data_IF_665441076437
#
_entry.id   IF_665441076437
#
_cell.length_a   1.000
_cell.length_b   1.000
_cell.length_c   1.000
_cell.angle_alpha   90.00
_cell.angle_beta   90.00
_cell.angle_gamma   90.00
#
_symmetry.space_group_name_H-M   'P 1'
#
loop_
_entity.id
_entity.type
_entity.pdbx_description
1 polymer ?
#
# COMPACT_ATOMS: atom_id res chain seq x y z
N UNK A 1 24.09 -8.86 10.18
CA UNK A 1 22.74 -7.98 11.02
C UNK A 1 21.44 -8.95 10.70
N UNK A 2 20.73 -9.10 11.76
CA UNK A 2 19.52 -9.84 11.81
C UNK A 2 18.52 -9.03 12.33
N UNK A 3 17.68 -8.99 11.56
CA UNK A 3 16.60 -8.38 11.72
C UNK A 3 15.11 -8.93 11.87
N UNK A 4 14.33 -8.14 13.05
CA UNK A 4 13.00 -9.10 12.93
C UNK A 4 11.54 -8.01 13.18
N UNK A 5 10.97 -8.73 11.66
CA UNK A 5 9.94 -7.81 11.51
C UNK A 5 8.86 -8.56 12.45
N UNK A 6 8.19 -7.41 13.07
CA UNK A 6 6.66 -7.98 14.21
C UNK A 6 5.62 -7.27 13.46
N UNK A 7 4.72 -8.09 12.87
CA UNK A 7 3.57 -7.75 12.15
C UNK A 7 2.24 -8.76 12.28
N UNK A 8 0.88 -7.98 12.86
CA UNK A 8 -0.07 -8.71 12.75
C UNK A 8 -0.83 -8.34 11.94
N UNK A 9 -0.52 -7.53 10.93
CA UNK A 9 -1.44 -7.23 9.37
C UNK A 9 -1.11 -8.25 8.05
N UNK A 10 -0.97 -8.90 8.44
CA UNK A 10 -0.23 -10.20 7.99
C UNK A 10 -1.30 -11.61 7.51
N UNK A 11 -1.66 -11.30 6.06
CA UNK A 11 -3.11 -12.38 5.69
C UNK A 11 -3.06 -13.07 4.50
N UNK A 12 -3.87 -13.70 3.91
CA UNK A 12 -3.43 -14.20 2.49
C UNK A 12 -3.92 -13.43 1.83
N UNK A 13 -5.24 -12.15 1.93
CA UNK A 13 -5.66 -11.49 1.33
C UNK A 13 -5.15 -9.66 1.81
N UNK A 14 -4.01 -9.74 2.32
CA UNK A 14 -3.70 -8.13 2.71
C UNK A 14 -2.72 -7.77 1.43
N UNK A 15 -2.33 -6.93 1.75
CA UNK A 15 -1.96 -6.11 -0.17
C UNK A 15 -0.41 -5.42 0.39
N UNK A 16 -0.37 -4.45 1.16
CA UNK A 16 0.75 -3.51 0.98
C UNK A 16 1.92 -3.86 2.06
N UNK A 17 0.91 -4.30 3.69
CA UNK A 17 2.46 -4.75 4.54
C UNK A 17 3.02 -6.41 4.12
N UNK A 18 1.95 -7.04 3.61
CA UNK A 18 2.28 -8.23 3.39
C UNK A 18 3.49 -8.11 2.50
N UNK A 19 3.26 -7.44 0.97
CA UNK A 19 4.15 -7.25 -0.16
C UNK A 19 5.41 -6.82 0.24
N UNK A 20 5.22 -5.58 1.16
CA UNK A 20 6.98 -4.96 2.18
C UNK A 20 7.22 -6.13 2.38
N UNK A 21 7.23 -6.78 3.54
CA UNK A 21 7.70 -7.99 4.60
C UNK A 21 7.85 -8.68 3.27
N UNK A 22 7.47 -9.21 2.28
CA UNK A 22 8.09 -10.65 1.35
C UNK A 22 9.34 -10.00 0.55
N UNK A 23 8.96 -8.37 -0.20
CA UNK A 23 10.14 -8.09 -0.65
C UNK A 23 11.16 -7.49 0.28
N UNK A 24 11.29 -7.50 1.39
CA UNK A 24 12.30 -7.52 2.33
C UNK A 24 13.02 -8.74 2.57
N UNK A 25 12.41 -10.29 2.61
CA UNK A 25 12.89 -11.41 2.68
C UNK A 25 13.63 -11.33 1.58
N UNK A 26 12.81 -11.09 -0.39
CA UNK A 26 13.60 -11.52 -1.21
C UNK A 26 14.54 -10.54 -1.86
N UNK A 27 15.04 -9.28 -1.06
CA UNK A 27 16.09 -8.47 -0.72
C UNK A 27 17.33 -9.17 0.26
N UNK A 28 16.89 -9.85 1.20
CA UNK A 28 17.87 -10.09 2.04
C UNK A 28 18.56 -11.42 1.15
N UNK A 29 17.66 -12.02 0.72
CA UNK A 29 17.90 -13.43 -0.07
C UNK A 29 19.21 -13.19 -1.47
N UNK A 30 18.67 -12.46 -1.81
CA UNK A 30 18.96 -11.76 -3.30
C UNK A 30 20.41 -10.79 -2.96
N UNK A 31 20.51 -9.99 -2.25
CA UNK A 31 21.34 -8.47 -1.87
C UNK A 31 22.39 -9.07 -0.80
N UNK A 32 21.87 -8.81 0.39
CA UNK A 32 22.11 -9.16 1.88
C UNK A 32 22.35 -10.27 2.05
N UNK A 33 23.28 -11.27 1.62
CA UNK A 33 23.14 -12.45 2.24
C UNK A 33 24.60 -12.57 3.46
N UNK A 34 24.93 -11.83 3.93
CA UNK A 34 25.19 -10.94 5.44
C UNK A 34 24.49 -10.79 6.10
N UNK A 35 23.16 -10.72 6.15
CA UNK A 35 21.71 -10.71 6.97
C UNK A 35 21.38 -11.45 6.81
N UNK A 36 20.39 -11.85 8.13
CA UNK A 36 19.36 -12.88 8.52
C UNK A 36 18.10 -12.11 8.80
N UNK A 37 17.01 -12.62 8.32
CA UNK A 37 15.54 -11.99 8.51
C UNK A 37 14.80 -13.23 9.49
N UNK A 38 14.23 -12.40 10.41
CA UNK A 38 13.14 -12.92 11.35
C UNK A 38 11.39 -12.62 10.71
N UNK A 39 10.70 -13.45 10.44
CA UNK A 39 9.60 -12.44 10.94
C UNK A 39 8.50 -13.25 11.75
N UNK A 40 7.95 -12.52 12.78
CA UNK A 40 6.51 -13.03 13.70
C UNK A 40 5.55 -12.54 13.01
N UNK A 41 4.82 -13.11 12.88
CA UNK A 41 3.59 -13.19 12.26
C UNK A 41 1.85 -14.19 12.97
N UNK A 42 0.73 -13.78 13.24
CA UNK A 42 -0.44 -14.27 13.12
C UNK A 42 -0.57 -15.57 12.33
N UNK A 43 -1.03 -16.47 12.94
CA UNK A 43 -1.14 -18.00 11.91
C UNK A 43 -2.49 -18.91 12.35
N UNK A 44 -3.02 -19.78 12.17
CA UNK A 44 -3.89 -21.25 12.60
C UNK A 44 -2.61 -21.92 13.47
N UNK A 45 -1.66 -22.07 13.53
CA UNK A 45 -1.08 -22.78 14.10
C UNK A 45 0.09 -21.93 14.82
N UNK A 46 0.75 -22.83 15.65
CA UNK A 46 2.40 -22.00 16.01
C UNK A 46 3.13 -23.21 15.34
N UNK A 47 4.03 -21.87 14.53
CA UNK A 47 5.08 -23.01 13.54
C UNK A 47 5.87 -21.87 13.45
N UNK A 48 7.55 -22.70 13.47
CA UNK A 48 8.72 -21.75 12.60
C UNK A 48 9.11 -22.86 11.24
N UNK A 49 9.29 -21.77 9.81
CA UNK A 49 9.19 -22.47 8.63
C UNK A 49 10.49 -21.29 8.33
N UNK A 50 11.50 -21.76 7.25
CA UNK A 50 12.39 -21.19 6.68
C UNK A 50 13.57 -21.90 7.11
N UNK A 51 15.30 -21.35 6.61
CA UNK A 51 16.19 -21.64 6.82
C UNK A 51 17.25 -20.63 7.57
N UNK A 52 18.54 -20.31 7.30
CA UNK A 52 19.72 -19.53 8.18
C UNK A 52 19.75 -18.37 8.01
N UNK A 53 18.59 -18.09 6.47
CA UNK A 53 18.61 -16.86 5.91
C UNK A 53 17.22 -16.38 6.13
N UNK A 54 15.98 -17.03 6.48
CA UNK A 54 15.08 -16.53 6.57
C UNK A 54 13.92 -17.07 7.38
N UNK A 55 13.75 -17.19 8.34
CA UNK A 55 12.59 -17.32 9.10
C UNK A 55 11.25 -17.05 9.76
N UNK A 56 10.52 -17.89 10.01
CA UNK A 56 8.85 -17.12 9.81
C UNK A 56 8.36 -17.71 10.90
N UNK A 57 8.08 -17.33 12.02
CA UNK A 57 7.34 -17.78 12.94
C UNK A 57 6.00 -17.08 12.68
N UNK A 58 4.96 -18.29 12.94
CA UNK A 58 3.68 -18.14 12.93
C UNK A 58 3.21 -18.52 14.53
N UNK A 59 2.10 -17.52 15.12
CA UNK A 59 1.76 -17.72 16.50
C UNK A 59 0.54 -18.14 16.43
N UNK A 60 -0.03 -18.89 16.57
CA UNK A 60 -1.29 -19.90 17.11
C UNK A 60 -2.82 -18.44 17.41
N UNK A 61 -3.58 -17.33 16.67
CA UNK A 61 -4.00 -16.72 16.72
C UNK A 61 -5.75 -16.86 16.47
N UNK A 62 -6.50 -16.19 17.30
CA UNK A 62 -8.20 -16.39 16.78
C UNK A 62 -7.98 -15.25 15.77
N UNK A 63 -9.24 -15.72 15.07
CA UNK A 63 -9.90 -15.12 13.52
C UNK A 63 -10.40 -13.67 14.08
N UNK A 64 -10.33 -12.27 13.78
CA UNK A 64 -10.75 -11.54 14.10
C UNK A 64 -11.86 -10.78 12.75
N UNK A 65 -11.55 -11.24 11.53
CA UNK A 65 -12.30 -10.95 10.50
C UNK A 65 -12.50 -11.92 9.47
N UNK A 66 -13.40 -12.62 8.92
CA UNK A 66 -12.75 -13.17 8.12
C UNK A 66 -13.17 -13.42 6.08
N UNK A 67 -13.68 -11.85 6.65
CA UNK A 67 -13.43 -11.26 4.77
C UNK A 67 -11.91 -11.04 4.24
N UNK A 68 -11.49 -10.34 5.81
CA UNK A 68 -9.69 -9.98 5.58
C UNK A 68 -9.00 -10.91 6.14
N UNK A 69 -9.66 -12.23 6.57
CA UNK A 69 -8.66 -13.32 7.28
C UNK A 69 -7.22 -12.61 8.41
N UNK A 70 -7.86 -11.72 8.65
CA UNK A 70 -6.84 -11.17 9.80
C UNK A 70 -7.22 -11.75 11.19
N UNK A 71 -5.65 -12.06 11.82
CA UNK A 71 -5.83 -12.46 13.32
C UNK A 71 -5.05 -11.97 14.35
N UNK A 72 -6.10 -11.96 15.35
CA UNK A 72 -5.24 -10.84 17.16
C UNK A 72 -4.09 -11.87 17.38
N UNK A 73 -3.16 -11.53 17.55
CA UNK A 73 -1.64 -12.04 18.20
C UNK A 73 -2.02 -11.49 19.62
N UNK A 74 -2.28 -12.46 19.87
CA UNK A 74 -2.54 -12.33 21.87
C UNK A 74 -2.08 -13.06 22.93
N UNK A 75 -0.86 -13.98 22.05
CA UNK A 75 -0.07 -14.54 22.79
C UNK A 75 1.27 -14.09 23.03
N UNK A 76 1.17 -13.22 24.00
CA UNK A 76 2.89 -12.22 23.83
C UNK A 76 3.89 -12.69 24.22
N UNK A 77 3.19 -13.77 24.84
CA UNK A 77 4.99 -14.52 25.45
C UNK A 77 5.23 -14.97 25.03
N UNK A 78 4.81 -15.73 23.81
CA UNK A 78 5.29 -16.17 23.11
C UNK A 78 6.15 -15.32 21.76
N UNK A 79 6.12 -14.24 20.88
CA UNK A 79 6.88 -13.61 21.17
C UNK A 79 8.01 -13.48 21.56
N UNK A 80 8.20 -12.87 22.56
CA UNK A 80 9.21 -12.75 23.43
C UNK A 80 10.11 -13.82 23.66
N UNK A 81 9.45 -14.80 23.94
CA UNK A 81 10.40 -15.89 23.12
C UNK A 81 10.84 -16.68 22.12
N UNK A 82 10.26 -15.90 20.78
CA UNK A 82 10.96 -15.65 19.64
C UNK A 82 12.35 -14.67 19.86
N UNK A 83 12.05 -13.91 20.30
CA UNK A 83 12.97 -12.47 20.44
C UNK A 83 14.44 -12.81 21.33
N UNK A 84 13.85 -13.63 22.45
CA UNK A 84 14.98 -14.28 23.52
C UNK A 84 15.62 -15.37 22.71
N UNK A 85 15.18 -16.09 21.81
CA UNK A 85 15.53 -17.30 20.76
C UNK A 85 16.70 -17.03 20.09
N UNK A 86 16.01 -15.82 19.20
CA UNK A 86 16.97 -15.53 17.98
C UNK A 86 17.89 -14.37 18.61
N UNK A 87 17.88 -13.63 19.06
CA UNK A 87 18.23 -11.81 19.51
C UNK A 87 18.49 -11.16 18.79
N UNK A 88 17.58 -10.54 17.49
CA UNK A 88 18.11 -9.93 16.61
C UNK A 88 18.79 -8.85 16.81
N UNK A 89 19.02 -8.45 16.11
CA UNK A 89 20.10 -6.66 15.89
C UNK A 89 19.27 -5.41 15.97
N UNK A 90 18.25 -5.79 15.70
CA UNK A 90 17.16 -4.92 15.07
C UNK A 90 15.38 -5.43 15.11
N UNK A 91 14.59 -4.59 15.97
CA UNK A 91 13.29 -5.24 15.78
C UNK A 91 12.23 -4.32 15.07
N UNK A 92 11.88 -4.20 14.00
CA UNK A 92 10.83 -3.76 13.47
C UNK A 92 9.67 -4.01 13.72
N UNK A 93 8.40 -2.78 14.38
CA UNK A 93 7.37 -2.94 14.74
C UNK A 93 6.68 -2.37 13.25
N UNK A 94 5.71 -3.21 12.73
CA UNK A 94 4.88 -2.76 11.18
C UNK A 94 3.29 -2.87 11.61
N UNK A 95 2.85 -2.19 12.68
CA UNK A 95 1.51 -2.21 13.52
C UNK A 95 1.24 -1.22 15.08
N UNK A 96 0.61 -0.64 15.11
CA UNK A 96 0.43 0.26 16.08
C UNK A 96 -0.38 -0.44 17.07
N UNK A 97 -0.44 -1.65 16.99
CA UNK A 97 -1.27 -2.28 18.50
C UNK A 97 -0.29 -2.71 19.73
N UNK A 98 -1.19 -3.72 20.34
CA UNK A 98 -0.61 -4.12 21.44
C UNK A 98 0.61 -4.92 21.44
N UNK A 99 1.18 -5.66 19.74
CA UNK A 99 2.59 -5.69 19.32
C UNK A 99 3.13 -5.13 19.24
N UNK A 100 2.95 -3.80 19.04
CA UNK A 100 3.92 -2.86 18.81
C UNK A 100 4.70 -2.53 20.49
N UNK A 101 3.76 -2.18 21.28
CA UNK A 101 4.56 -2.09 23.16
C UNK A 101 5.13 -3.72 23.20
N UNK A 102 4.70 -5.00 23.11
CA UNK A 102 5.27 -6.33 23.01
C UNK A 102 6.64 -5.50 22.65
N UNK A 103 7.28 -5.29 21.27
CA UNK A 103 8.26 -5.07 20.99
C UNK A 103 8.92 -4.06 21.73
N UNK A 104 8.50 -3.07 22.25
CA UNK A 104 9.14 -1.86 23.04
C UNK A 104 9.92 -2.71 24.23
N UNK A 105 8.77 -3.40 24.91
CA UNK A 105 8.96 -3.48 25.87
C UNK A 105 9.89 -4.91 26.27
N UNK A 106 9.95 -5.70 24.73
CA UNK A 106 10.79 -7.25 25.11
C UNK A 106 12.51 -6.15 24.69
N UNK A 107 12.04 -5.45 23.56
CA UNK A 107 13.30 -4.42 23.28
C UNK A 107 14.55 -3.94 24.13
N UNK A 108 13.31 -3.58 24.90
CA UNK A 108 14.21 -2.47 26.63
C UNK A 108 14.79 -4.03 26.96
N UNK A 109 13.74 -5.26 27.52
CA UNK A 109 14.21 -6.35 28.38
C UNK A 109 15.64 -6.90 27.78
N UNK A 110 15.89 -6.94 26.09
CA UNK A 110 16.89 -7.61 25.85
C UNK A 110 17.86 -6.78 24.97
N UNK A 111 17.86 -5.31 25.66
CA UNK A 111 18.96 -4.34 24.80
C UNK A 111 19.07 -4.44 23.16
N UNK A 112 17.53 -4.67 23.01
CA UNK A 112 17.85 -4.60 21.18
C UNK A 112 16.78 -3.19 20.95
N UNK A 113 17.47 -2.86 20.27
CA UNK A 113 16.98 -0.86 19.34
C UNK A 113 15.51 -1.53 18.92
N UNK A 114 14.46 -0.75 18.96
CA UNK A 114 13.24 -0.88 18.59
C UNK A 114 12.64 0.04 17.40
N UNK A 115 12.58 0.12 15.87
CA UNK A 115 11.90 0.81 15.18
C UNK A 115 10.16 0.82 14.70
N UNK A 116 9.92 1.97 14.42
CA UNK A 116 8.75 1.66 13.87
C UNK A 116 8.28 1.64 12.48
N UNK A 117 7.44 1.23 11.82
CA UNK A 117 7.43 1.41 10.51
C UNK A 117 5.65 1.78 10.55
N UNK A 118 4.88 3.41 9.92
CA UNK A 118 3.79 3.63 9.90
C UNK A 118 3.10 3.19 8.48
N UNK A 119 2.65 2.02 8.49
CA UNK A 119 2.32 1.34 7.30
C UNK A 119 1.05 2.08 6.69
N UNK A 120 -0.30 2.49 7.60
CA UNK A 120 -1.30 2.88 7.52
C UNK A 120 -1.40 4.25 8.75
N UNK A 121 -2.38 5.32 8.27
CA UNK A 121 -2.96 5.72 8.88
C UNK A 121 -4.41 5.76 9.77
N UNK A 122 -4.20 4.72 10.70
CA UNK A 122 -5.15 4.22 11.48
C UNK A 122 -6.04 4.73 12.12
N UNK A 123 -5.73 6.32 12.74
CA UNK A 123 -6.67 7.21 13.35
C UNK A 123 -7.63 7.57 12.48
N UNK A 124 -7.78 7.70 11.50
CA UNK A 124 -8.76 8.06 10.90
C UNK A 124 -9.70 7.00 10.61
N UNK A 125 -9.30 5.79 10.50
CA UNK A 125 -10.59 4.62 10.66
C UNK A 125 -11.28 4.88 11.62
N UNK A 126 -10.49 4.88 13.29
CA UNK A 126 -11.08 4.90 14.33
C UNK A 126 -12.29 6.60 14.35
N UNK A 127 -11.81 7.47 13.51
CA UNK A 127 -12.18 8.80 13.63
C UNK A 127 -13.76 8.64 12.84
N UNK A 128 -14.01 7.87 11.66
CA UNK A 128 -15.33 7.65 10.70
C UNK A 128 -16.00 6.49 11.14
N UNK A 129 -15.42 5.68 12.72
CA UNK A 129 -16.37 4.76 12.94
C UNK A 129 -16.97 5.41 14.37
N UNK A 130 -16.34 6.16 14.88
CA UNK A 130 -16.68 7.32 16.08
C UNK A 130 -18.24 7.98 15.72
N UNK A 131 -17.55 8.97 14.28
CA UNK A 131 -18.03 9.93 13.46
C UNK A 131 -19.71 9.12 13.11
N UNK A 132 -19.82 7.99 13.00
CA UNK A 132 -21.15 7.40 12.26
C UNK A 132 -22.02 7.31 13.04
N UNK A 133 -21.85 7.04 14.72
CA UNK A 133 -22.92 6.91 15.77
C UNK A 133 -23.14 8.00 16.74
N UNK A 134 -21.66 9.15 16.77
CA UNK A 134 -21.65 10.27 17.28
C UNK A 134 -21.00 11.72 17.34
N UNK A 135 -21.64 12.38 18.18
CA UNK A 135 -21.89 14.23 17.31
C UNK A 135 -20.31 14.50 16.92
N UNK A 136 -19.87 15.82 16.95
CA UNK A 136 -19.01 16.74 16.72
C UNK A 136 -17.85 16.40 17.63
N UNK A 137 -18.31 16.31 18.72
CA UNK A 137 -17.92 16.60 20.10
C UNK A 137 -17.10 15.65 20.24
N UNK A 138 -17.52 14.20 20.09
CA UNK A 138 -17.12 12.88 20.33
C UNK A 138 -16.16 12.81 19.45
N UNK A 139 -16.04 13.64 17.92
CA UNK A 139 -15.24 12.97 17.21
C UNK A 139 -13.83 14.15 17.80
N UNK A 140 -13.93 15.02 18.19
CA UNK A 140 -12.94 16.03 18.14
C UNK A 140 -12.23 14.97 19.80
N UNK A 141 -12.75 14.45 20.66
CA UNK A 141 -12.19 13.78 21.56
C UNK A 141 -11.37 12.39 21.35
N UNK A 142 -11.85 11.43 20.13
CA UNK A 142 -11.76 10.20 19.51
C UNK A 142 -10.24 11.03 18.59
N UNK A 143 -10.22 12.13 18.05
CA UNK A 143 -8.77 12.46 17.85
C UNK A 143 -8.05 12.52 18.38
N UNK A 144 -8.18 13.58 19.40
CA UNK A 144 -6.91 14.08 20.83
C UNK A 144 -6.45 12.93 21.29
N UNK A 145 -7.28 11.64 21.80
CA UNK A 145 -6.89 10.70 22.38
C UNK A 145 -6.04 9.55 20.90
N UNK A 146 -6.60 9.74 19.78
CA UNK A 146 -5.76 8.81 18.41
C UNK A 146 -4.40 9.66 18.58
N UNK A 147 -3.92 11.54 18.96
CA UNK A 147 -3.03 12.07 18.76
C UNK A 147 -2.25 11.85 19.92
N UNK A 148 -2.52 11.53 20.87
CA UNK A 148 -2.28 11.38 22.21
C UNK A 148 -1.52 9.77 21.93
N UNK A 149 -1.82 8.63 21.78
CA UNK A 149 -2.04 7.48 21.58
C UNK A 149 -0.50 7.38 20.51
N UNK A 150 -0.67 8.15 19.40
CA UNK A 150 0.03 7.91 17.95
C UNK A 150 1.46 8.47 18.48
N UNK A 151 1.37 9.37 19.27
CA UNK A 151 2.82 10.29 19.85
C UNK A 151 3.43 9.35 21.01
N UNK A 152 2.57 8.88 21.90
CA UNK A 152 3.41 7.95 22.85
C UNK A 152 4.08 6.87 22.59
N UNK A 153 3.21 5.98 21.53
CA UNK A 153 3.78 5.10 21.15
C UNK A 153 5.39 4.80 19.96
N UNK A 154 5.01 6.12 19.53
CA UNK A 154 6.23 6.15 17.78
C UNK A 154 6.87 6.97 18.68
N UNK A 155 6.99 7.83 19.88
CA UNK A 155 7.67 8.04 20.58
C UNK A 155 8.76 7.03 21.56
N UNK A 156 8.35 5.96 21.70
CA UNK A 156 8.36 5.03 22.48
C UNK A 156 9.35 3.98 21.46
N UNK A 157 10.01 4.22 20.19
CA UNK A 157 10.77 3.53 19.05
C UNK A 157 12.14 4.43 18.79
N UNK A 158 13.08 4.09 18.71
CA UNK A 158 14.25 4.24 18.50
C UNK A 158 13.95 5.37 17.27
N UNK A 159 13.47 4.76 15.98
CA UNK A 159 13.12 6.20 14.82
C UNK A 159 11.71 5.35 14.52
N UNK A 160 10.87 6.15 14.13
CA UNK A 160 9.83 5.92 13.31
C UNK A 160 10.34 6.01 11.66
N UNK A 161 9.63 4.75 10.59
CA UNK A 161 9.78 5.26 9.64
C UNK A 161 8.30 5.34 8.92
N UNK A 162 8.32 6.15 7.66
CA UNK A 162 6.92 6.93 7.39
C UNK A 162 7.24 6.91 5.87
N UNK A 163 6.22 6.29 5.27
CA UNK A 163 5.93 6.37 3.55
C UNK A 163 5.83 7.27 2.87
N UNK A 164 5.87 8.65 3.20
CA UNK A 164 5.84 9.75 2.74
C UNK A 164 6.32 11.21 3.74
N UNK A 165 6.86 11.88 3.00
CA UNK A 165 7.18 13.16 3.79
C UNK A 165 6.11 14.08 4.11
N UNK A 166 4.68 13.86 3.59
CA UNK A 166 3.49 14.84 4.11
C UNK A 166 2.94 14.10 5.58
N UNK A 167 2.78 12.47 4.90
CA UNK A 167 2.45 12.15 6.39
C UNK A 167 3.73 12.20 7.64
N UNK A 168 4.58 12.42 7.37
CA UNK A 168 5.76 12.63 8.24
C UNK A 168 5.41 14.02 8.92
N UNK A 169 5.03 15.03 7.98
CA UNK A 169 5.08 16.32 8.76
C UNK A 169 3.62 15.89 9.63
N UNK A 170 2.77 15.36 9.30
CA UNK A 170 1.43 15.24 9.97
C UNK A 170 1.41 14.85 11.15
N UNK A 171 2.56 13.69 11.45
CA UNK A 171 3.13 12.99 12.51
C UNK A 171 3.66 14.09 13.41
N UNK A 172 4.83 14.92 12.71
CA UNK A 172 5.26 16.07 13.45
C UNK A 172 4.90 16.85 14.60
N UNK A 173 3.37 17.52 13.56
CA UNK A 173 2.04 18.23 13.86
C UNK A 173 1.82 17.54 15.17
N UNK A 174 1.71 16.11 15.25
CA UNK A 174 1.62 15.40 16.08
C UNK A 174 2.02 15.69 17.51
N UNK A 175 3.49 15.86 17.39
CA UNK A 175 4.21 15.49 18.26
C UNK A 175 5.31 14.25 18.35
N UNK A 176 5.36 13.98 17.53
CA UNK A 176 6.31 12.99 16.97
C UNK A 176 7.44 13.12 16.43
N UNK A 177 8.97 12.50 16.83
CA UNK A 177 9.80 13.34 17.12
C UNK A 177 11.19 12.64 15.97
N UNK A 178 11.17 11.28 16.46
CA UNK A 178 12.65 10.81 15.53
C UNK A 178 11.93 9.92 14.38
N UNK A 179 11.24 10.98 13.48
CA UNK A 179 10.62 10.01 11.78
C UNK A 179 11.85 10.79 10.85
N UNK A 180 11.57 9.41 10.36
CA UNK A 180 12.69 9.15 8.95
C UNK A 180 11.73 8.96 7.75
N UNK A 181 11.64 9.63 6.90
CA UNK A 181 11.03 9.32 5.63
C UNK A 181 11.38 7.88 4.76
N UNK A 182 10.64 6.80 4.64
CA UNK A 182 11.11 5.81 3.59
C UNK A 182 10.16 5.66 2.64
N UNK A 183 10.22 5.70 1.38
CA UNK A 183 9.37 5.42 0.20
C UNK A 183 9.42 3.58 0.47
N UNK A 184 7.71 2.85 0.03
CA UNK A 184 7.72 2.01 -0.57
C UNK A 184 8.05 1.46 -2.00
N UNK A 185 8.50 0.61 -2.37
CA UNK A 185 8.74 0.22 -3.61
C UNK A 185 7.93 -0.68 -4.54
N UNK A 186 8.51 -0.80 -5.71
CA UNK A 186 7.94 -1.64 -7.25
C UNK A 186 8.69 -2.52 -7.11
N UNK A 187 8.16 -3.55 -7.84
CA UNK A 187 8.79 -5.02 -7.92
C UNK A 187 9.34 -4.84 -9.78
N UNK A 188 10.33 -3.92 -10.18
CA UNK A 188 10.73 -4.14 -11.20
C UNK A 188 11.04 -5.04 -11.83
N UNK A 189 11.30 -6.00 -11.76
CA UNK A 189 11.63 -7.64 -12.47
C UNK A 189 10.15 -8.29 -12.59
N UNK A 190 9.11 -7.68 -12.36
CA UNK A 190 7.42 -8.13 -12.88
C UNK A 190 7.48 -6.97 -13.06
N UNK A 191 7.14 -5.77 -12.77
CA UNK A 191 5.80 -4.57 -13.10
C UNK A 191 7.41 -3.90 -14.03
N UNK A 192 7.19 -3.99 -15.32
CA UNK A 192 7.84 -3.21 -16.84
C UNK A 192 6.97 -3.22 -17.60
N UNK A 193 7.66 -2.19 -18.72
CA UNK A 193 6.73 -1.65 -19.46
C UNK A 193 6.66 -3.11 -20.90
N UNK A 194 7.45 -4.06 -20.73
CA UNK A 194 7.53 -4.88 -22.20
C UNK A 194 7.11 -6.52 -22.20
N UNK A 195 6.74 -6.54 -22.99
CA UNK A 195 6.25 -8.35 -22.45
C UNK A 195 4.76 -9.02 -22.53
N UNK A 196 3.60 -8.41 -23.14
CA UNK A 196 2.43 -8.55 -23.43
C UNK A 196 1.93 -8.27 -24.54
N UNK A 197 1.73 -8.58 -24.99
CA UNK A 197 0.25 -8.39 -26.46
C UNK A 197 -1.18 -8.19 -25.70
N UNK A 198 -1.05 -7.02 -25.50
CA UNK A 198 -2.35 -6.02 -25.32
C UNK A 198 -3.53 -6.73 -25.86
N UNK A 199 -3.43 -6.33 -26.78
CA UNK A 199 -4.54 -7.22 -27.62
C UNK A 199 -4.78 -8.68 -27.22
N UNK A 200 -4.13 -9.72 -26.79
CA UNK A 200 -4.39 -11.14 -26.70
C UNK A 200 -4.92 -11.17 -25.10
N UNK A 201 -5.15 -9.94 -24.09
CA UNK A 201 -5.57 -9.66 -22.71
C UNK A 201 -7.01 -9.33 -23.09
N UNK A 202 -7.40 -8.18 -23.90
CA UNK A 202 -8.11 -7.41 -24.18
C UNK A 202 -8.91 -8.66 -25.07
N UNK A 203 -8.72 -9.38 -25.87
CA UNK A 203 -9.68 -10.60 -26.64
C UNK A 203 -10.34 -11.54 -25.24
N UNK A 204 -9.25 -12.23 -24.63
CA UNK A 204 -10.04 -12.94 -23.59
C UNK A 204 -11.05 -11.96 -22.35
N UNK A 205 -10.61 -10.85 -22.52
CA UNK A 205 -11.92 -10.08 -21.73
C UNK A 205 -13.26 -9.60 -22.05
N UNK A 206 -13.17 -9.83 -23.41
CA UNK A 206 -13.76 -9.55 -23.96
C UNK A 206 -13.81 -7.69 -24.23
N UNK A 207 -12.97 -7.07 -24.36
CA UNK A 207 -13.18 -5.72 -24.27
C UNK A 207 -12.58 -5.28 -25.72
N UNK A 208 -13.29 -4.49 -26.78
CA UNK A 208 -13.23 -4.15 -27.91
C UNK A 208 -12.30 -3.12 -28.11
N UNK A 209 -11.04 -3.12 -28.97
CA UNK A 209 -9.72 -2.66 -29.26
C UNK A 209 -9.89 -1.30 -30.07
N UNK A 210 -10.81 -0.99 -30.05
CA UNK A 210 -11.33 0.08 -30.47
C UNK A 210 -11.34 1.41 -29.47
N UNK A 211 -11.88 0.65 -28.09
CA UNK A 211 -12.17 1.41 -27.00
C UNK A 211 -10.89 2.34 -25.85
N UNK A 212 -10.97 3.16 -25.33
CA UNK A 212 -9.79 3.54 -24.61
C UNK A 212 -10.21 2.99 -23.03
N UNK A 213 -9.02 2.01 -22.67
CA UNK A 213 -9.42 1.66 -21.94
C UNK A 213 -8.77 2.05 -20.29
N UNK A 214 -9.86 2.26 -19.53
CA UNK A 214 -9.42 2.66 -17.80
C UNK A 214 -9.16 1.76 -17.39
N UNK A 215 -8.19 1.97 -16.26
CA UNK A 215 -8.19 0.77 -15.07
C UNK A 215 -8.40 1.64 -13.76
N UNK A 216 -8.74 0.64 -12.81
CA UNK A 216 -8.93 1.36 -11.39
C UNK A 216 -8.16 -0.53 -10.89
N UNK A 217 -7.20 -0.26 -9.99
CA UNK A 217 -7.04 -1.42 -9.21
C UNK A 217 -7.02 -1.29 -7.64
N UNK A 218 -7.64 -1.55 -6.93
CA UNK A 218 -8.18 -1.42 -5.53
C UNK A 218 -9.35 -1.89 -4.48
N UNK A 219 -9.40 -1.93 -3.49
CA UNK A 219 -10.50 -2.06 -2.99
C UNK A 219 -11.79 -1.45 -3.12
N UNK A 220 -12.80 -1.86 -3.29
CA UNK A 220 -14.15 -1.00 -3.57
C UNK A 220 -15.39 -0.61 -2.53
N UNK A 221 -14.20 0.69 -2.11
CA UNK A 221 -14.65 0.70 -0.55
C UNK A 221 -14.64 2.55 -0.89
N UNK A 222 -15.52 3.43 0.16
CA UNK A 222 -15.84 4.49 0.17
C UNK A 222 -14.39 5.08 0.35
N UNK A 223 -13.25 4.74 1.33
CA UNK A 223 -12.07 5.62 1.59
C UNK A 223 -11.40 4.98 0.51
N UNK A 224 -11.17 4.86 -0.74
CA UNK A 224 -10.62 4.50 -1.73
C UNK A 224 -11.18 5.50 -3.01
N UNK A 225 -12.62 6.82 -2.46
CA UNK A 225 -13.23 7.43 -3.55
C UNK A 225 -13.82 6.79 -4.81
N UNK A 226 -14.27 5.46 -4.62
CA UNK A 226 -14.36 4.78 -5.89
C UNK A 226 -15.77 5.06 -6.57
N UNK A 227 -16.58 5.71 -5.67
CA UNK A 227 -18.04 6.33 -6.10
C UNK A 227 -17.64 7.41 -6.67
N UNK A 228 -16.92 8.49 -6.76
CA UNK A 228 -16.53 9.46 -7.59
C UNK A 228 -15.74 9.04 -8.87
N UNK A 229 -15.18 7.77 -9.25
CA UNK A 229 -14.66 6.98 -9.86
C UNK A 229 -16.40 6.90 -10.80
N UNK A 230 -16.72 6.07 -10.42
CA UNK A 230 -17.98 5.54 -11.00
C UNK A 230 -18.84 6.25 -11.60
N UNK A 231 -19.23 7.33 -11.24
CA UNK A 231 -19.85 8.70 -11.38
C UNK A 231 -18.98 9.78 -12.81
N UNK A 232 -18.09 9.25 -12.58
CA UNK A 232 -17.27 10.13 -13.31
C UNK A 232 -17.09 9.57 -14.67
N UNK A 233 -17.42 8.03 -14.60
CA UNK A 233 -17.14 6.85 -15.80
C UNK A 233 -18.77 7.04 -16.28
N UNK A 234 -19.95 7.21 -15.78
CA UNK A 234 -21.38 7.66 -15.85
C UNK A 234 -21.02 8.85 -17.30
N UNK A 235 -20.80 9.99 -16.94
CA UNK A 235 -20.76 10.97 -17.10
C UNK A 235 -20.17 10.95 -18.60
N UNK A 236 -18.80 10.03 -18.71
CA UNK A 236 -17.68 9.65 -19.99
C UNK A 236 -18.69 9.13 -20.70
N UNK A 237 -19.75 8.15 -20.32
CA UNK A 237 -20.13 7.15 -21.29
C UNK A 237 -21.72 7.92 -22.16
N UNK A 238 -22.44 8.73 -21.22
CA UNK A 238 -23.32 9.98 -21.10
C UNK A 238 -22.61 10.58 -22.02
N UNK A 239 -21.52 11.23 -22.61
CA UNK A 239 -20.59 11.98 -23.11
C UNK A 239 -20.61 11.55 -25.24
N UNK A 240 -19.93 10.62 -24.39
CA UNK A 240 -19.14 9.97 -25.33
C UNK A 240 -19.74 8.39 -25.28
N UNK A 241 -20.59 7.85 -26.12
CA UNK A 241 -20.81 6.62 -25.50
C UNK A 241 -20.09 5.50 -26.67
N UNK A 242 -19.79 4.61 -25.62
CA UNK A 242 -18.83 3.32 -26.24
C UNK A 242 -17.25 3.51 -26.51
N UNK A 243 -16.90 5.03 -26.62
CA UNK A 243 -15.57 5.35 -26.42
C UNK A 243 -14.62 4.91 -25.65
N UNK A 244 -15.13 4.75 -24.28
CA UNK A 244 -14.01 4.40 -22.91
C UNK A 244 -14.56 2.60 -22.17
N UNK A 245 -13.44 2.04 -21.98
CA UNK A 245 -13.97 0.56 -21.08
C UNK A 245 -13.40 0.79 -19.72
N UNK A 246 -14.00 0.72 -18.86
CA UNK A 246 -13.55 0.23 -17.55
C UNK A 246 -13.20 -1.05 -16.59
N UNK A 247 -11.89 -0.74 -16.97
CA UNK A 247 -11.18 -2.13 -16.19
C UNK A 247 -11.50 -2.42 -14.99
N UNK A 248 -12.04 -2.82 -13.74
CA UNK A 248 -12.06 -2.57 -12.45
C UNK A 248 -11.25 -4.21 -11.64
N UNK A 249 -9.98 -3.90 -11.22
CA UNK A 249 -9.38 -5.27 -10.57
C UNK A 249 -9.59 -5.12 -8.93
N UNK A 250 -10.48 -5.85 -7.90
CA UNK A 250 -10.77 -5.70 -6.65
C UNK A 250 -11.79 -5.87 -6.29
N UNK A 251 -12.28 -5.64 -5.10
CA UNK A 251 -13.80 -6.03 -4.42
C UNK A 251 -13.94 -5.20 -2.96
N UNK A 252 -15.05 -5.46 -2.53
CA UNK A 252 -15.27 -4.59 -1.25
C UNK A 252 -16.61 -4.15 -1.50
N UNK A 253 -17.46 -3.76 -0.37
CA UNK A 253 -18.47 -3.13 -0.26
C UNK A 253 -19.04 -2.05 -1.33
N UNK A 254 -18.30 -1.50 -2.08
CA UNK A 254 -19.21 -1.01 -3.29
C UNK A 254 -19.23 -1.91 -4.78
N UNK A 255 -19.26 -3.04 -4.76
CA UNK A 255 -19.46 -3.93 -5.51
C UNK A 255 -20.96 -4.16 -6.07
N UNK A 256 -22.18 -3.36 -5.31
CA UNK A 256 -23.02 -3.70 -5.59
C UNK A 256 -23.61 -2.39 -6.47
N UNK A 257 -22.85 -1.45 -6.29
CA UNK A 257 -22.82 0.12 -7.35
C UNK A 257 -21.37 -0.72 -8.31
N UNK A 258 -20.57 -1.17 -8.94
CA UNK A 258 -20.23 -1.76 -9.98
C UNK A 258 -20.61 -2.45 -10.72
N UNK A 259 -21.82 -3.23 -10.23
CA UNK A 259 -22.89 -4.40 -11.05
C UNK A 259 -23.28 -3.57 -11.49
N UNK A 260 -24.74 -2.16 -10.93
CA UNK A 260 -25.07 -1.47 -11.53
C UNK A 260 -24.78 -0.58 -12.78
N UNK A 261 -23.71 -0.26 -12.24
CA UNK A 261 -22.52 0.38 -13.46
C UNK A 261 -22.55 -0.12 -14.67
N UNK A 262 -21.92 -1.71 -14.38
CA UNK A 262 -21.90 -2.24 -15.73
C UNK A 262 -23.10 -2.82 -16.62
N UNK A 263 -24.05 -3.02 -16.02
CA UNK A 263 -25.21 -3.02 -16.30
C UNK A 263 -26.14 -2.25 -17.25
N UNK A 264 -26.38 -0.92 -16.40
CA UNK A 264 -26.07 0.51 -16.92
C UNK A 264 -25.22 0.31 -18.55
N UNK A 265 -24.04 0.52 -18.28
CA UNK A 265 -23.04 0.95 -19.30
C UNK A 265 -22.79 -0.42 -20.51
N UNK A 266 -22.52 -1.16 -19.85
CA UNK A 266 -22.38 -2.19 -21.02
C UNK A 266 -20.83 -2.41 -21.35
N UNK A 267 -20.13 -1.18 -20.66
CA UNK A 267 -18.90 -0.88 -20.67
C UNK A 267 -17.60 -0.93 -19.58
N UNK A 268 -17.98 -1.78 -18.50
CA UNK A 268 -17.52 -2.58 -17.53
C UNK A 268 -16.96 -3.81 -17.46
N UNK A 269 -15.60 -4.31 -17.21
CA UNK A 269 -14.87 -5.47 -16.78
C UNK A 269 -14.75 -5.51 -15.61
N UNK A 270 -14.72 -6.55 -14.86
CA UNK A 270 -14.93 -6.53 -13.53
C UNK A 270 -14.09 -7.93 -13.38
N UNK A 271 -12.16 -7.66 -12.59
CA UNK A 271 -11.96 -8.84 -11.95
C UNK A 271 -11.95 -8.62 -10.46
N UNK A 272 -12.48 -9.40 -9.96
CA UNK A 272 -12.21 -9.22 -8.16
C UNK A 272 -11.14 -10.00 -7.54
N UNK A 273 -9.85 -10.21 -8.65
CA UNK A 273 -8.78 -10.31 -7.49
C UNK A 273 -7.77 -11.14 -8.73
N UNK A 274 -6.59 -10.56 -8.94
CA UNK A 274 -5.17 -10.81 -9.47
C UNK A 274 -4.79 -11.68 -8.95
N UNK A 275 -4.02 -13.24 -8.76
CA UNK A 275 -3.72 -13.94 -7.86
C UNK A 275 -2.31 -14.26 -7.83
N UNK A 276 -1.54 -13.81 -9.49
CA UNK A 276 -0.60 -13.54 -9.20
C UNK A 276 -0.14 -12.29 -9.65
N UNK A 277 1.16 -11.79 -8.99
CA UNK A 277 2.15 -10.47 -9.55
C UNK A 277 1.97 -10.08 -11.38
N UNK A 278 2.47 -11.19 -11.73
CA UNK A 278 2.38 -10.47 -13.57
C UNK A 278 1.10 -11.28 -13.76
N UNK A 279 0.27 -11.59 -13.47
CA UNK A 279 -1.17 -10.99 -13.97
C UNK A 279 -1.47 -9.41 -14.33
N UNK A 280 -1.56 -9.33 -12.80
CA UNK A 280 -2.27 -7.80 -12.42
C UNK A 280 -0.59 -6.74 -13.08
N UNK A 281 0.80 -7.12 -13.41
CA UNK A 281 1.32 -6.52 -14.47
C UNK A 281 0.70 -6.51 -16.11
N UNK A 282 0.46 -7.59 -16.19
CA UNK A 282 -0.78 -7.42 -17.58
C UNK A 282 -1.76 -6.89 -17.65
N UNK A 283 -2.52 -7.08 -16.78
CA UNK A 283 -3.50 -5.61 -16.29
C UNK A 283 -3.13 -4.51 -16.77
N UNK A 284 -2.28 -4.01 -16.29
CA UNK A 284 -1.81 -2.50 -16.39
C UNK A 284 -1.03 -2.45 -17.40
N UNK A 285 -0.73 -3.51 -18.26
CA UNK A 285 0.47 -3.18 -19.41
C UNK A 285 -0.52 -2.98 -20.65
N UNK A 286 -1.78 -4.12 -20.42
CA UNK A 286 -2.93 -3.69 -21.65
C UNK A 286 -3.80 -2.11 -21.25
N UNK A 287 -3.58 -1.39 -20.64
CA UNK A 287 -4.75 -0.41 -20.07
C UNK A 287 -4.03 1.07 -20.36
N UNK A 288 -4.35 1.48 -20.85
CA UNK A 288 -4.28 2.70 -21.72
C UNK A 288 -3.88 3.97 -20.72
N UNK A 289 -4.74 4.02 -19.37
CA UNK A 289 -4.67 4.96 -18.63
C UNK A 289 -5.12 4.46 -17.01
N UNK A 290 -4.31 4.27 -16.41
CA UNK A 290 -4.83 3.99 -14.79
C UNK A 290 -5.64 5.29 -14.17
N UNK A 291 -6.71 4.79 -13.20
CA UNK A 291 -6.82 6.19 -13.00
C UNK A 291 -6.88 6.14 -10.90
N UNK A 292 -7.06 7.25 -10.98
CA UNK A 292 -6.56 6.74 -9.17
C UNK A 292 -7.16 7.82 -8.48
N UNK A 293 -8.83 7.41 -8.07
CA UNK A 293 -9.61 8.46 -7.56
C UNK A 293 -9.46 8.85 -5.94
N UNK A 294 -8.66 8.01 -5.08
CA UNK A 294 -8.28 8.47 -4.24
C UNK A 294 -7.63 9.28 -3.91
N UNK A 295 -8.20 10.16 -2.57
CA UNK A 295 -7.43 11.58 -1.85
C UNK A 295 -6.63 11.14 -0.53
N UNK A 296 -6.77 10.47 -0.31
CA UNK A 296 -6.05 10.00 1.38
C UNK A 296 -5.66 8.79 1.25
N UNK A 297 -4.10 8.85 0.21
CA UNK A 297 -3.52 7.53 0.22
C UNK A 297 -2.21 7.67 1.25
N UNK A 298 -1.63 6.80 1.85
CA UNK A 298 -0.48 6.31 2.35
C UNK A 298 0.49 6.78 1.68
N UNK A 299 0.41 5.66 0.94
CA UNK A 299 1.82 6.12 -0.49
C UNK A 299 1.16 5.90 -1.38
N UNK A 300 0.25 4.63 -1.88
CA UNK A 300 -0.11 3.92 -3.42
C UNK A 300 0.54 3.17 -4.33
N UNK A 301 1.15 2.41 -3.73
CA UNK A 301 1.83 1.00 -4.74
C UNK A 301 1.25 0.86 -5.98
N UNK A 302 -0.03 0.88 -5.81
CA UNK A 302 -0.98 0.32 -6.88
C UNK A 302 -0.46 1.53 -8.44
N UNK A 303 -0.42 2.75 -7.74
CA UNK A 303 -0.04 3.98 -8.67
C UNK A 303 1.55 3.87 -9.57
N UNK A 304 2.28 3.19 -8.23
CA UNK A 304 3.77 3.01 -8.88
C UNK A 304 3.91 1.96 -9.87
N UNK A 305 3.08 0.74 -9.62
CA UNK A 305 2.72 -0.43 -10.39
C UNK A 305 2.61 -0.57 -11.50
N UNK A 306 1.11 0.39 -11.69
CA UNK A 306 1.02 1.12 -12.93
C UNK A 306 2.25 1.90 -13.84
N UNK A 307 2.98 3.09 -13.04
CA UNK A 307 4.04 3.44 -14.34
C UNK A 307 5.21 2.96 -14.47
N UNK A 308 5.26 2.07 -13.48
CA UNK A 308 6.34 0.49 -13.88
C UNK A 308 5.94 -0.11 -15.28
N UNK A 309 4.96 -0.39 -15.35
CA UNK A 309 4.18 -1.38 -16.24
C UNK A 309 3.88 0.13 -17.92
N UNK A 310 4.71 1.18 -17.38
CA UNK A 310 4.40 2.31 -18.68
C UNK A 310 2.62 2.72 -19.00
N UNK A 311 1.69 2.75 -17.98
CA UNK A 311 0.55 3.17 -17.63
C UNK A 311 0.37 4.27 -17.49
N UNK A 312 0.38 5.23 -17.71
CA UNK A 312 0.21 6.87 -17.17
C UNK A 312 -1.22 6.56 -15.93
N UNK A 313 -0.63 7.45 -15.62
CA UNK A 313 -1.38 7.85 -14.03
C UNK A 313 -2.70 9.09 -14.27
N UNK A 314 -4.24 9.10 -14.13
CA UNK A 314 -5.00 10.27 -13.90
C UNK A 314 -5.18 10.32 -12.39
N UNK A 315 -5.39 11.22 -12.03
CA UNK A 315 -6.02 11.50 -10.14
C UNK A 315 -6.49 12.89 -10.17
N UNK A 316 -6.42 13.50 -8.68
CA UNK A 316 -7.22 14.21 -8.26
C UNK A 316 -6.23 14.97 -7.61
N UNK A 317 -5.85 16.13 -8.33
CA UNK A 317 -4.61 17.16 -7.27
C UNK A 317 -5.00 17.27 -5.70
N UNK A 318 -3.35 17.46 -4.95
CA UNK A 318 -3.56 17.43 -3.61
C UNK A 318 -3.85 16.04 -3.24
N UNK A 319 -3.98 15.11 -4.08
CA UNK A 319 -3.69 13.68 -3.39
C UNK A 319 -2.34 13.74 -2.71
N UNK A 320 -2.23 12.74 -1.99
CA UNK A 320 -0.53 11.98 -1.66
C UNK A 320 -0.17 11.23 -2.71
N UNK A 321 -0.84 11.21 -4.00
CA UNK A 321 0.27 10.27 -5.42
C UNK A 321 0.85 11.65 -6.02
N UNK A 322 0.41 12.86 -5.67
CA UNK A 322 1.21 13.82 -6.13
C UNK A 322 2.82 14.16 -6.47
N UNK A 323 3.74 13.02 -5.36
CA UNK A 323 4.68 13.03 -5.50
C UNK A 323 5.64 12.04 -6.60
N UNK A 324 4.64 10.77 -6.02
CA UNK A 324 5.18 9.25 -6.79
C UNK A 324 5.01 9.28 -7.96
N UNK A 325 4.30 10.50 -9.01
CA UNK A 325 3.26 10.23 -10.42
C UNK A 325 4.94 11.36 -11.01
N UNK A 326 5.40 10.69 -12.14
CA UNK A 326 6.49 11.23 -12.81
C UNK A 326 5.99 11.95 -14.05
N UNK A 327 4.56 11.67 -14.35
CA UNK A 327 3.80 11.95 -15.78
C UNK A 327 3.19 13.50 -15.46
N UNK A 328 3.43 14.22 -16.55
CA UNK A 328 2.62 15.70 -16.39
C UNK A 328 1.19 15.85 -15.56
N UNK A 329 0.65 16.30 -14.20
CA UNK A 329 -0.25 16.59 -13.62
C UNK A 329 -1.09 17.41 -14.39
N UNK A 330 -0.93 18.43 -15.69
CA UNK A 330 -1.81 19.33 -15.75
C UNK A 330 -3.54 19.19 -16.01
N UNK A 331 -3.07 17.99 -16.40
CA UNK A 331 -4.61 17.51 -16.42
C UNK A 331 -5.15 16.54 -15.50
N UNK A 332 -4.61 16.93 -14.35
CA UNK A 332 -5.29 15.97 -13.13
C UNK A 332 -6.51 17.07 -12.83
N UNK A 333 -7.16 16.03 -12.40
CA UNK A 333 -8.53 16.91 -11.81
C UNK A 333 -8.49 17.62 -10.68
N UNK A 334 -8.99 19.48 -11.05
CA UNK A 334 -8.79 20.03 -9.57
C UNK A 334 -9.59 20.09 -8.76
N UNK A 335 -10.54 19.55 -8.90
CA UNK A 335 -11.64 18.92 -7.36
C UNK A 335 -12.12 17.47 -7.17
N UNK A 336 -12.72 17.56 -6.06
CA UNK A 336 -13.15 15.64 -6.08
C UNK A 336 -14.39 15.88 -5.98
N UNK A 337 -14.66 15.99 -7.61
CA UNK A 337 -15.97 15.97 -7.87
C UNK A 337 -15.90 14.94 -9.18
N UNK A 338 -17.08 13.82 -9.90
CA UNK A 338 -17.54 13.23 -10.52
C UNK A 338 -16.98 13.98 -11.97
N UNK A 339 -17.45 15.00 -12.30
CA UNK A 339 -17.08 15.83 -13.56
C UNK A 339 -15.97 16.31 -13.90
N UNK A 340 -15.08 16.96 -12.44
CA UNK A 340 -13.64 17.13 -12.51
C UNK A 340 -12.81 16.18 -12.60
N UNK A 341 -13.50 14.88 -12.60
CA UNK A 341 -12.07 13.62 -12.90
C UNK A 341 -12.73 13.34 -14.14
N UNK A 342 -14.05 13.31 -14.73
CA UNK A 342 -14.20 13.18 -16.11
C UNK A 342 -13.84 13.84 -17.46
N UNK A 343 -13.90 15.12 -16.84
CA UNK A 343 -12.70 15.96 -17.94
C UNK A 343 -11.15 15.61 -17.48
N UNK A 344 -10.66 15.65 -16.16
CA UNK A 344 -9.17 14.98 -16.17
C UNK A 344 -8.96 14.23 -17.32
N UNK A 345 -10.07 12.63 -17.10
CA UNK A 345 -9.74 11.70 -17.89
C UNK A 345 -9.70 11.75 -19.43
N UNK A 346 -10.39 12.99 -19.80
CA UNK A 346 -10.49 12.77 -20.94
C UNK A 346 -9.30 14.01 -21.41
N UNK A 347 -9.11 14.70 -20.89
CA UNK A 347 -7.86 15.81 -21.14
C UNK A 347 -6.67 15.20 -21.24
N UNK A 348 -6.46 14.18 -20.39
CA UNK A 348 -5.31 13.29 -20.69
C UNK A 348 -5.14 12.24 -21.47
N UNK A 349 -6.09 11.79 -22.57
CA UNK A 349 -6.09 11.32 -24.00
C UNK A 349 -5.53 12.18 -24.94
N UNK A 350 -5.37 13.93 -24.88
CA UNK A 350 -4.86 14.63 -25.92
C UNK A 350 -3.34 14.26 -25.62
N UNK A 351 -2.90 13.25 -24.64
CA UNK A 351 -1.25 13.51 -24.35
C UNK A 351 -0.86 12.25 -25.36
N UNK A 352 0.39 12.34 -25.46
CA UNK A 352 1.17 10.67 -26.05
C UNK A 352 1.18 10.02 -24.64
N UNK A 353 0.50 9.25 -24.46
CA UNK A 353 0.34 8.30 -23.98
C UNK A 353 1.34 7.51 -22.93
N UNK A 354 1.45 6.90 -24.62
CA UNK A 354 2.89 6.28 -24.80
C UNK A 354 3.95 6.53 -24.41
N UNK A 355 4.63 8.02 -24.83
CA UNK A 355 5.96 8.21 -24.61
C UNK A 355 5.83 8.80 -22.60
N UNK A 356 4.78 9.32 -22.78
CA UNK A 356 4.46 9.55 -21.42
C UNK A 356 4.37 8.39 -20.22
N UNK A 357 3.90 7.57 -20.52
CA UNK A 357 4.25 6.20 -19.42
C UNK A 357 5.43 5.65 -19.31
N UNK A 358 6.05 5.68 -20.76
CA UNK A 358 7.26 4.81 -20.93
C UNK A 358 8.60 5.83 -20.41
N UNK A 359 8.24 7.22 -20.04
CA UNK A 359 8.98 7.86 -18.98
C UNK A 359 9.05 8.14 -17.64
N UNK A 360 7.82 7.71 -16.91
CA UNK A 360 6.73 7.32 -16.05
C UNK A 360 7.64 6.23 -15.35
N UNK A 361 7.78 5.24 -16.50
CA UNK A 361 8.03 3.48 -16.31
C UNK A 361 9.85 3.35 -15.44
N UNK A 362 10.48 4.62 -16.69
CA UNK A 362 12.11 4.67 -16.19
C UNK A 362 11.97 5.51 -14.71
N UNK A 363 12.07 6.01 -14.93
CA UNK A 363 11.52 6.94 -13.31
C UNK A 363 11.50 6.14 -12.05
N UNK A 364 10.17 5.92 -12.47
CA UNK A 364 9.79 4.44 -11.32
C UNK A 364 10.18 3.75 -10.93
N UNK A 365 10.60 2.75 -11.68
CA UNK A 365 11.58 1.72 -11.23
C UNK A 365 13.12 2.22 -10.79
N UNK A 366 13.59 3.23 -11.77
CA UNK A 366 15.09 3.88 -11.07
C UNK A 366 14.85 4.55 -9.36
N UNK A 367 14.24 4.91 -8.80
CA UNK A 367 14.00 6.05 -7.25
C UNK A 367 12.96 4.92 -6.51
N UNK A 368 12.33 4.01 -7.20
CA UNK A 368 11.62 3.34 -6.36
C UNK A 368 11.58 1.86 -6.65
N UNK A 369 12.18 1.22 -6.59
CA UNK A 369 12.53 -0.12 -7.35
C UNK A 369 12.79 -0.37 -5.31
N UNK A 370 12.66 -2.06 -5.03
CA UNK A 370 12.32 -2.28 -3.90
C UNK A 370 13.75 -2.29 -3.12
N UNK A 371 14.81 -2.37 -4.65
CA UNK A 371 16.30 -2.92 -4.39
C UNK A 371 17.10 -1.70 -3.93
N UNK A 372 16.62 -0.67 -4.56
CA UNK A 372 16.99 0.98 -4.30
C UNK A 372 16.04 1.06 -2.85
N UNK A 373 15.30 1.32 -2.41
CA UNK A 373 13.92 1.45 -1.25
C UNK A 373 14.88 0.53 0.23
N UNK A 374 15.21 -0.83 -0.14
CA UNK A 374 15.76 -1.71 1.00
C UNK A 374 17.22 -1.07 1.35
N UNK A 375 17.76 -0.39 0.11
CA UNK A 375 18.93 -0.36 0.45
C UNK A 375 19.51 0.97 1.10
N UNK A 376 18.45 1.75 1.52
CA UNK A 376 17.85 3.14 2.29
C UNK A 376 17.90 2.63 3.46
N UNK A 377 16.74 1.70 3.49
CA UNK A 377 16.32 0.89 4.59
C UNK A 377 17.41 0.58 5.76
N UNK A 378 17.94 -0.61 5.31
CA UNK A 378 19.11 -1.28 5.78
C UNK A 378 20.00 -0.29 5.99
N UNK A 379 20.75 0.78 5.60
CA UNK A 379 21.56 2.09 6.20
C UNK A 379 20.75 2.58 7.40
N UNK A 380 19.87 2.97 7.25
CA UNK A 380 19.30 3.40 8.38
C UNK A 380 19.16 2.44 9.58
N UNK A 381 19.03 1.31 9.32
CA UNK A 381 19.40 0.45 10.60
C UNK A 381 20.19 -0.01 11.46
N UNK A 382 21.19 0.18 10.31
CA UNK A 382 22.69 0.05 10.54
C UNK A 382 23.36 1.33 11.44
N UNK A 383 22.61 2.18 11.02
CA UNK A 383 22.70 3.78 11.83
C UNK A 383 22.31 3.80 13.66
N UNK A 384 20.95 2.93 13.32
CA UNK A 384 20.27 2.94 14.45
C UNK A 384 20.88 2.05 15.16
N UNK A 385 21.36 0.81 15.42
CA UNK A 385 22.28 0.04 16.19
C UNK A 385 23.51 0.08 16.14
N UNK A 386 24.32 1.09 15.77
CA UNK A 386 25.20 1.56 16.05
C UNK A 386 25.56 3.04 16.92
N UNK A 387 24.00 3.55 16.88
CA UNK A 387 23.73 4.64 17.87
C UNK A 387 23.49 4.11 19.29
N UNK A 388 22.61 3.35 19.26
CA UNK A 388 21.91 2.16 20.21
C UNK A 388 23.11 1.56 21.03
N UNK A 389 24.05 1.19 20.59
CA UNK A 389 25.32 0.05 21.01
C UNK A 389 26.43 0.74 21.81
N UNK A 390 26.23 2.87 21.91
CA UNK A 390 26.81 3.18 22.66
C UNK A 390 26.23 4.33 23.69
#
# INVERSE_FOLDING_TARGET
MKICDLTQFYSPVSGGVRRYVEQKVAYVRKTRPDCEHVLVVPGEATTCVGDNISRVYTIGSPLISRTSRYRALVKLHLVEEVLEKEKPDIIESGDPYQLAWKAVASGRGLDIPVVGFYHSHFPEAYIRSVAKYFGTIAIAIAEDISRRYVRTLYNSFERTFVPSPNLANLLRQWGVERLESIDLGVDADVFYPNGVNSHSLRRELRIPDNRRLLLYVGRLASEKNVRTLFQAFEILHRKTPHKYHLLTVGDGALRPALVRLREQTRCVTWLQFCKEPAELASVYRTSDLFVHPGIQETFGLVTLESQACGTPVVGIRGSYMDRIVFSNQHHWAAENTPDSLADAIQAKFSEDLRATGLQASAAAREHYSWKTVFKRLFSLYEEVISHFSK
#
